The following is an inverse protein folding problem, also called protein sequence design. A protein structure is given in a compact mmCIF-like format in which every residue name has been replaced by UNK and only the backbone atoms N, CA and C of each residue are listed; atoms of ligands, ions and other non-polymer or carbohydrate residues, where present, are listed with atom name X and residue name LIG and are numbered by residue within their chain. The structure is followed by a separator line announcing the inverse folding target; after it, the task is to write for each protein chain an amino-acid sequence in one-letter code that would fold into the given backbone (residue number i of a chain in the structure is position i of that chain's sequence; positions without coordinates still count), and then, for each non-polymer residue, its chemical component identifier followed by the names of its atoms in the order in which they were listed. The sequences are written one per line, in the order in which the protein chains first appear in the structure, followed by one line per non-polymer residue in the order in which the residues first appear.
data_IF_009193067941
#
_entry.id   IF_009193067941
#
_cell.length_a   1.000
_cell.length_b   1.000
_cell.length_c   1.000
_cell.angle_alpha   90.00
_cell.angle_beta   90.00
_cell.angle_gamma   90.00
#
_symmetry.space_group_name_H-M   'P 1'
#
loop_
_entity.id
_entity.type
_entity.pdbx_description
1 polymer ?
#
# COMPACT_ATOMS: atom_id res chain seq x y z
N UNK A 1 -11.16 -3.07 -3.88
CA UNK A 1 -10.92 -1.59 -3.47
C UNK A 1 -11.61 -0.82 -2.58
N UNK A 2 -12.10 -0.97 -1.50
CA UNK A 2 -12.51 0.03 -0.24
C UNK A 2 -11.88 0.89 0.49
N UNK A 3 -11.87 2.05 0.72
CA UNK A 3 -11.65 2.90 1.75
C UNK A 3 -12.50 3.80 2.34
N UNK A 4 -12.34 3.56 3.99
CA UNK A 4 -13.58 4.31 4.63
C UNK A 4 -13.51 5.67 4.07
N UNK A 5 -14.59 6.27 4.60
CA UNK A 5 -14.79 8.09 4.54
C UNK A 5 -13.62 8.81 6.04
N UNK A 6 -13.87 8.04 6.86
CA UNK A 6 -13.36 8.64 8.16
C UNK A 6 -11.14 8.45 7.77
N UNK A 7 -11.29 7.06 7.34
CA UNK A 7 -9.62 7.10 7.22
C UNK A 7 -9.26 7.87 6.42
N UNK A 8 -10.08 8.70 5.01
CA UNK A 8 -9.34 9.03 4.27
C UNK A 8 -9.57 10.38 4.37
N UNK A 9 -10.24 11.14 5.64
CA UNK A 9 -10.25 12.49 6.02
C UNK A 9 -8.84 12.41 7.13
N UNK A 10 -8.77 11.07 7.67
CA UNK A 10 -7.13 11.42 8.21
C UNK A 10 -6.40 11.07 7.98
N UNK A 11 -6.22 10.92 6.18
CA UNK A 11 -5.00 10.84 5.44
C UNK A 11 -4.95 12.48 4.56
N UNK A 12 -5.94 13.13 4.42
CA UNK A 12 -6.40 14.64 3.43
C UNK A 12 -5.70 15.04 4.63
N UNK A 13 -5.84 15.15 6.09
CA UNK A 13 -5.39 15.81 6.97
C UNK A 13 -3.71 16.00 7.44
N UNK A 14 -2.77 15.06 7.14
CA UNK A 14 -1.69 14.73 6.53
C UNK A 14 -0.79 15.41 5.00
N UNK A 15 -1.91 15.98 4.18
CA UNK A 15 -1.56 16.40 3.23
C UNK A 15 -1.05 17.75 3.34
N UNK A 16 0.06 17.89 2.52
CA UNK A 16 0.71 19.34 2.12
C UNK A 16 -0.37 20.71 1.65
N UNK A 17 -0.48 21.59 1.93
CA UNK A 17 -1.27 22.81 1.67
C UNK A 17 -1.16 22.90 -0.18
N UNK A 18 -0.45 22.56 -1.05
CA UNK A 18 -0.50 22.28 -2.03
C UNK A 18 -0.05 20.43 -2.46
N UNK A 19 -0.83 20.28 -3.28
CA UNK A 19 -0.51 18.66 -3.58
C UNK A 19 -1.21 18.31 -4.92
N UNK A 20 -0.55 17.33 -5.83
CA UNK A 20 -1.19 17.33 -7.30
C UNK A 20 -2.58 16.27 -7.29
N UNK A 21 -3.42 16.51 -8.09
CA UNK A 21 -4.32 15.14 -7.99
C UNK A 21 -3.66 13.61 -7.70
N UNK A 22 -2.45 13.47 -9.11
CA UNK A 22 -1.93 12.32 -9.28
C UNK A 22 -1.48 11.24 -7.78
N UNK A 23 -0.47 12.47 -6.99
CA UNK A 23 0.01 12.04 -6.24
C UNK A 23 -1.15 11.92 -5.06
N UNK A 24 -2.20 12.38 -5.07
CA UNK A 24 -3.53 12.03 -3.93
C UNK A 24 -3.63 10.86 -4.34
N UNK A 25 -4.05 10.24 -5.87
CA UNK A 25 -4.57 9.44 -5.96
C UNK A 25 -3.15 7.98 -5.57
N UNK A 26 -2.00 8.38 -6.09
CA UNK A 26 -1.02 7.33 -5.71
C UNK A 26 -0.96 7.26 -3.94
N UNK A 27 -1.16 7.94 -3.29
CA UNK A 27 -0.68 7.94 -1.78
C UNK A 27 -1.92 7.23 -1.05
N UNK A 28 -2.87 6.94 -1.76
CA UNK A 28 -4.19 6.61 -0.87
C UNK A 28 -4.65 4.83 -1.73
N UNK A 29 -3.75 4.57 -2.96
CA UNK A 29 -3.82 3.22 -3.28
C UNK A 29 -2.40 2.61 -2.37
N UNK A 30 -1.37 3.42 -2.20
CA UNK A 30 -0.20 2.99 -1.42
C UNK A 30 -0.75 2.39 -0.08
N UNK A 31 -1.78 3.31 0.60
CA UNK A 31 -1.90 3.05 1.89
C UNK A 31 -3.03 1.72 2.02
N UNK A 32 -3.93 1.89 1.23
CA UNK A 32 -4.76 0.30 1.25
C UNK A 32 -3.63 -0.50 0.85
N UNK A 33 -2.86 -0.85 0.12
CA UNK A 33 -1.95 -1.30 0.04
C UNK A 33 -1.19 -2.62 0.99
N UNK A 34 -0.90 -1.24 1.59
CA UNK A 34 0.07 -1.30 3.23
C UNK A 34 -1.17 -2.20 3.97
N UNK A 35 -2.29 -1.66 3.97
CA UNK A 35 -3.43 -2.15 4.98
C UNK A 35 -3.68 -3.65 4.58
N UNK A 36 -3.88 -3.52 3.69
CA UNK A 36 -4.05 -5.08 2.90
C UNK A 36 -2.95 -5.78 3.17
N UNK A 37 -1.92 -5.75 3.29
CA UNK A 37 -0.66 -6.54 3.23
C UNK A 37 0.00 -6.77 4.79
N UNK A 38 -0.76 -5.76 5.51
CA UNK A 38 -0.66 -6.17 7.03
C UNK A 38 -1.58 -7.30 7.50
N UNK A 39 -3.13 -7.08 6.60
CA UNK A 39 -4.12 -8.58 7.39
C UNK A 39 -3.41 -9.53 6.68
N UNK A 40 -3.24 -10.13 5.46
CA UNK A 40 -2.37 -10.84 4.26
C UNK A 40 -1.29 -11.80 5.66
N UNK A 41 -0.50 -10.54 6.13
CA UNK A 41 1.10 -10.57 7.44
C UNK A 41 0.16 -11.67 8.58
N UNK A 42 -1.07 -11.02 8.82
CA UNK A 42 -1.27 -11.49 10.45
C UNK A 42 -2.32 -12.71 10.16
N UNK A 43 -2.71 -12.78 8.84
CA UNK A 43 -3.72 -14.18 8.15
C UNK A 43 -2.18 -15.47 7.64
N UNK A 44 -1.25 -15.20 7.53
CA UNK A 44 0.10 -15.87 7.75
C UNK A 44 -0.26 -16.21 5.85
N UNK A 45 -0.63 -15.29 5.25
CA UNK A 45 -0.72 -15.33 4.18
C UNK A 45 0.54 -14.82 3.33
N UNK A 46 1.46 -15.36 3.66
CA UNK A 46 2.93 -14.87 3.55
C UNK A 46 3.92 -15.80 2.60
N UNK A 47 5.37 -15.46 1.51
CA UNK A 47 5.85 -16.12 1.19
C UNK A 47 7.11 -16.52 1.55
N UNK A 48 7.45 -17.71 1.40
CA UNK A 48 9.40 -18.45 2.12
C UNK A 48 10.43 -17.27 1.65
N UNK A 49 11.28 -16.84 2.46
CA UNK A 49 12.53 -16.28 1.32
C UNK A 49 12.86 -16.88 0.43
N UNK A 50 13.30 -18.04 0.09
CA UNK A 50 13.54 -18.42 -0.83
C UNK A 50 12.74 -17.92 -2.28
N UNK A 51 11.42 -18.43 -2.03
CA UNK A 51 10.47 -17.64 -3.19
C UNK A 51 10.23 -16.38 -3.31
N UNK A 52 10.03 -15.89 -2.19
CA UNK A 52 10.79 -14.03 -2.60
C UNK A 52 12.06 -12.98 -3.17
N UNK A 53 13.01 -14.10 -2.51
CA UNK A 53 14.52 -14.39 -3.97
C UNK A 53 14.24 -14.44 -5.10
N UNK A 54 13.61 -15.45 -5.38
CA UNK A 54 12.99 -16.37 -7.00
C UNK A 54 12.35 -14.98 -7.54
N UNK A 55 11.26 -14.18 -6.80
CA UNK A 55 10.55 -12.81 -7.25
C UNK A 55 11.18 -11.81 -7.62
N UNK A 56 11.94 -11.60 -6.62
CA UNK A 56 13.17 -10.54 -6.75
C UNK A 56 13.93 -10.22 -7.93
N UNK A 57 14.53 -11.65 -8.35
CA UNK A 57 14.83 -11.74 -9.45
C UNK A 57 14.23 -11.40 -10.99
N UNK A 58 13.13 -11.41 -10.71
CA UNK A 58 12.75 -10.80 -12.10
C UNK A 58 12.32 -9.55 -12.34
N UNK A 59 12.04 -8.94 -11.28
CA UNK A 59 12.25 -7.22 -11.03
C UNK A 59 13.59 -6.70 -11.81
N UNK A 60 14.33 -7.51 -12.10
CA UNK A 60 15.87 -7.10 -12.43
C UNK A 60 16.48 -7.69 -13.41
N UNK A 61 15.53 -7.86 -14.03
CA UNK A 61 15.96 -8.58 -15.56
C UNK A 61 15.09 -7.18 -16.47
#
# INVERSE_FOLDING_TARGET
MTITKEKLQKQIDEFPDEISIDEVIERLIMIEKIETRIQESENNETISEENLKTEMEQWFK
#
